data_IF_774428168300
#
_entry.id   IF_774428168300
#
_cell.length_a   1.000
_cell.length_b   1.000
_cell.length_c   1.000
_cell.angle_alpha   90.00
_cell.angle_beta   90.00
_cell.angle_gamma   90.00
#
_symmetry.space_group_name_H-M   'P 1'
#
loop_
_entity.id
_entity.type
_entity.pdbx_description
1 polymer ?
#
# COMPACT_ATOMS: atom_id res chain seq x y z
N UNK A 1 -38.93 33.26 -50.68
CA UNK A 1 -40.47 34.54 -50.95
C UNK A 1 -40.53 34.11 -49.17
N UNK A 2 -40.24 34.83 -48.67
CA UNK A 2 -40.96 36.27 -48.71
C UNK A 2 -42.26 36.28 -47.79
N UNK A 3 -42.77 36.96 -46.66
CA UNK A 3 -43.56 37.48 -46.03
C UNK A 3 -43.43 37.53 -44.37
N UNK A 4 -43.02 38.42 -43.77
CA UNK A 4 -43.13 39.90 -43.49
C UNK A 4 -44.35 40.05 -42.35
N UNK A 5 -44.33 40.52 -41.31
CA UNK A 5 -44.35 41.66 -40.33
C UNK A 5 -46.22 41.08 -40.03
N UNK A 6 -46.92 41.35 -38.61
CA UNK A 6 -47.23 42.79 -38.23
C UNK A 6 -47.26 43.06 -36.44
N UNK A 7 -46.42 44.13 -35.90
CA UNK A 7 -46.61 44.66 -35.04
C UNK A 7 -48.75 45.13 -34.57
N UNK A 8 -49.12 45.11 -33.40
CA UNK A 8 -49.81 46.05 -32.84
C UNK A 8 -50.04 46.19 -31.08
N UNK A 9 -49.38 47.14 -30.61
CA UNK A 9 -49.25 48.67 -29.44
C UNK A 9 -51.13 47.85 -28.96
N UNK A 10 -51.33 48.17 -27.50
CA UNK A 10 -52.06 49.03 -27.25
C UNK A 10 -52.01 49.20 -25.59
N UNK A 11 -51.85 50.18 -25.46
CA UNK A 11 -52.06 51.09 -23.98
C UNK A 11 -52.73 51.70 -23.55
N UNK A 12 -53.23 51.03 -22.18
CA UNK A 12 -54.11 51.93 -21.28
C UNK A 12 -53.61 52.26 -20.15
N UNK A 13 -53.74 53.32 -19.00
CA UNK A 13 -53.15 53.63 -17.88
C UNK A 13 -54.39 53.81 -16.96
N UNK A 14 -53.98 53.51 -15.64
CA UNK A 14 -54.41 54.57 -14.55
C UNK A 14 -54.56 53.61 -13.29
N UNK A 15 -54.08 54.75 -12.34
CA UNK A 15 -54.69 54.50 -10.84
C UNK A 15 -53.62 54.68 -10.26
N UNK A 16 -53.23 56.07 -9.48
CA UNK A 16 -52.84 55.97 -7.97
C UNK A 16 -53.03 55.46 -6.69
N UNK A 17 -52.45 54.84 -6.21
CA UNK A 17 -52.51 55.90 -4.41
C UNK A 17 -51.88 55.04 -3.80
N UNK A 18 -50.67 55.86 -2.95
CA UNK A 18 -50.29 55.76 -1.54
C UNK A 18 -49.01 55.15 -1.43
N UNK A 19 -48.18 55.88 -0.62
CA UNK A 19 -47.08 55.37 0.25
C UNK A 19 -47.00 54.73 1.22
N UNK A 20 -46.65 53.67 1.19
CA UNK A 20 -45.55 53.54 2.58
C UNK A 20 -43.86 53.03 2.73
N UNK A 21 -43.39 54.10 3.30
CA UNK A 21 -41.86 53.72 3.23
C UNK A 21 -41.12 53.00 4.32
N UNK A 22 -40.94 51.86 4.40
CA UNK A 22 -40.26 51.32 4.84
C UNK A 22 -38.84 51.22 4.37
N UNK A 23 -38.21 51.61 4.87
CA UNK A 23 -36.19 51.32 4.39
C UNK A 23 -35.61 49.85 4.81
N UNK A 24 -35.90 49.56 3.15
CA UNK A 24 -35.06 47.92 3.70
C UNK A 24 -33.64 48.37 3.85
N UNK A 25 -33.38 47.61 4.86
CA UNK A 25 -31.92 47.78 5.49
C UNK A 25 -31.17 46.90 4.24
N UNK A 26 -29.79 47.51 4.46
CA UNK A 26 -28.97 46.89 3.32
C UNK A 26 -27.81 46.07 4.22
N UNK A 27 -28.68 45.01 4.62
CA UNK A 27 -27.39 43.94 5.08
C UNK A 27 -28.22 42.88 4.90
N UNK A 28 -28.71 42.17 3.92
CA UNK A 28 -28.73 40.60 3.41
C UNK A 28 -27.96 40.40 2.14
N UNK A 29 -27.20 41.35 1.54
CA UNK A 29 -26.16 39.69 1.00
C UNK A 29 -24.43 39.72 1.39
N UNK A 30 -25.20 38.36 2.39
CA UNK A 30 -24.03 38.07 3.08
C UNK A 30 -24.21 36.68 1.71
N UNK A 31 -23.30 36.74 0.93
CA UNK A 31 -22.40 35.17 0.11
C UNK A 31 -22.56 34.71 1.05
N UNK A 32 -22.91 33.44 0.74
CA UNK A 32 -23.02 31.95 0.93
C UNK A 32 -21.72 32.02 0.95
N UNK A 33 -20.49 31.71 1.56
CA UNK A 33 -19.35 31.50 1.93
C UNK A 33 -20.07 29.87 1.53
N UNK A 34 -19.48 29.07 1.05
CA UNK A 34 -19.44 27.85 0.44
C UNK A 34 -18.70 27.67 1.86
N UNK A 35 -18.96 26.87 3.03
CA UNK A 35 -18.45 25.72 3.83
C UNK A 35 -17.24 24.85 3.29
N UNK A 36 -15.69 25.58 3.28
CA UNK A 36 -14.98 24.74 2.72
C UNK A 36 -14.82 23.34 2.88
N UNK A 37 -15.58 22.26 2.55
CA UNK A 37 -15.30 20.91 3.32
C UNK A 37 -13.95 20.65 2.77
N UNK A 38 -13.22 20.48 3.86
CA UNK A 38 -11.58 19.61 4.01
C UNK A 38 -12.55 18.44 5.17
N UNK A 39 -11.17 17.51 5.13
CA UNK A 39 -11.63 16.38 5.96
C UNK A 39 -10.34 16.57 7.02
N UNK A 40 -10.81 16.14 8.39
CA UNK A 40 -9.56 16.18 9.40
C UNK A 40 -8.09 15.30 8.43
N UNK A 41 -8.46 14.16 7.51
CA UNK A 41 -7.65 13.56 7.05
C UNK A 41 -6.47 14.52 5.56
N UNK A 42 -7.67 15.13 5.11
CA UNK A 42 -6.85 16.46 4.14
C UNK A 42 -5.68 17.18 5.10
N UNK A 43 -6.24 17.37 5.95
CA UNK A 43 -5.59 18.40 6.76
C UNK A 43 -4.55 17.80 7.70
N UNK A 44 -4.12 16.75 7.98
CA UNK A 44 -3.00 15.50 8.32
C UNK A 44 -2.17 14.99 7.20
N UNK A 45 -2.96 14.83 5.92
CA UNK A 45 -2.10 15.10 4.97
C UNK A 45 -1.58 15.94 4.37
N UNK A 46 -1.48 17.05 4.73
CA UNK A 46 -0.92 18.22 4.01
C UNK A 46 -0.05 18.50 5.26
N UNK A 47 -0.14 18.58 6.35
CA UNK A 47 0.92 18.56 7.79
C UNK A 47 1.53 17.72 7.27
N UNK A 48 1.89 16.52 7.44
CA UNK A 48 2.90 15.77 7.07
C UNK A 48 3.55 15.46 5.48
N UNK A 49 2.91 16.07 4.32
CA UNK A 49 3.35 15.65 3.26
C UNK A 49 4.89 17.08 3.15
N UNK A 50 4.36 18.26 4.34
CA UNK A 50 5.30 19.04 3.90
C UNK A 50 6.88 18.76 4.43
N UNK A 51 6.76 18.36 5.61
CA UNK A 51 8.15 17.70 6.50
C UNK A 51 8.90 16.51 5.53
N UNK A 52 7.61 16.17 4.93
CA UNK A 52 8.25 14.75 4.34
C UNK A 52 9.29 15.45 2.93
N UNK A 53 8.35 16.31 2.14
CA UNK A 53 9.48 16.87 1.35
C UNK A 53 10.27 17.41 1.48
N UNK A 54 10.31 18.39 2.91
CA UNK A 54 11.67 19.39 2.81
C UNK A 54 12.88 18.12 2.98
N UNK A 55 12.42 16.98 3.41
CA UNK A 55 13.76 15.95 3.71
C UNK A 55 14.42 15.59 1.86
N UNK A 56 13.15 15.15 1.23
CA UNK A 56 13.48 15.29 -0.11
C UNK A 56 14.22 16.27 -0.62
N UNK A 57 13.57 17.53 -0.27
CA UNK A 57 15.22 18.74 -0.46
C UNK A 57 16.28 18.70 -0.08
N UNK A 58 16.56 18.46 0.91
CA UNK A 58 17.96 18.54 1.76
C UNK A 58 18.80 17.01 1.15
N UNK A 59 18.20 16.12 0.51
CA UNK A 59 18.70 14.71 0.83
C UNK A 59 19.05 15.30 -1.39
N UNK A 60 18.18 15.77 -2.00
CA UNK A 60 18.42 16.74 -3.19
C UNK A 60 19.69 17.85 -3.34
N UNK A 61 19.78 18.12 -2.30
CA UNK A 61 20.54 19.59 -2.30
C UNK A 61 21.98 18.85 -2.16
N UNK A 62 22.36 17.58 -1.77
CA UNK A 62 23.73 16.95 -1.21
C UNK A 62 24.28 16.58 -3.10
N UNK A 63 23.44 16.42 -3.59
CA UNK A 63 24.06 15.68 -5.43
C UNK A 63 24.53 16.26 -6.15
N UNK A 64 24.41 17.62 -6.24
CA UNK A 64 25.38 18.68 -6.32
C UNK A 64 27.16 18.32 -6.47
N UNK A 65 27.18 18.39 -5.04
CA UNK A 65 28.46 18.27 -4.67
C UNK A 65 29.03 17.01 -4.14
N UNK A 66 28.52 16.12 -4.51
CA UNK A 66 28.46 14.45 -3.99
C UNK A 66 28.13 13.47 -5.27
N UNK A 67 27.32 13.64 -6.16
CA UNK A 67 27.41 12.16 -7.28
C UNK A 67 28.38 12.33 -8.32
N UNK A 68 28.14 11.48 -8.86
CA UNK A 68 29.03 10.95 -9.25
C UNK A 68 28.52 11.11 -11.30
N UNK A 69 26.97 10.60 -11.19
CA UNK A 69 27.11 10.54 -12.40
C UNK A 69 25.91 12.13 -11.80
N UNK A 70 25.88 12.85 -13.35
CA UNK A 70 25.63 13.72 -14.26
C UNK A 70 23.66 13.83 -14.11
N UNK A 71 23.43 12.57 -14.59
CA UNK A 71 22.20 12.41 -14.58
C UNK A 71 21.36 12.34 -13.10
N UNK A 72 21.90 12.16 -11.93
CA UNK A 72 21.45 12.31 -10.80
C UNK A 72 21.70 13.69 -10.68
N UNK A 73 22.47 14.41 -10.96
CA UNK A 73 22.29 15.52 -10.24
C UNK A 73 21.27 16.44 -10.88
N UNK A 74 20.82 16.32 -12.42
CA UNK A 74 19.89 16.43 -13.23
C UNK A 74 18.53 16.55 -12.44
N UNK A 75 18.26 15.39 -12.19
CA UNK A 75 16.92 14.56 -11.21
C UNK A 75 17.20 15.44 -9.97
N UNK A 76 18.11 15.13 -9.30
CA UNK A 76 17.72 16.00 -7.91
C UNK A 76 17.57 17.15 -7.90
N UNK A 77 18.17 18.25 -8.93
CA UNK A 77 17.65 19.42 -9.16
C UNK A 77 16.02 19.72 -9.41
N UNK A 78 15.92 18.83 -10.25
CA UNK A 78 13.96 18.83 -10.93
C UNK A 78 13.32 18.23 -9.43
N UNK A 79 13.59 17.13 -8.83
CA UNK A 79 12.95 16.69 -7.66
C UNK A 79 13.14 17.98 -6.61
N UNK A 80 14.42 18.51 -6.45
CA UNK A 80 14.11 19.87 -5.63
C UNK A 80 13.07 21.13 -6.18
N UNK A 81 12.90 21.32 -6.94
CA UNK A 81 11.98 22.18 -7.55
C UNK A 81 10.88 21.92 -7.34
N UNK A 82 10.69 20.57 -7.44
CA UNK A 82 8.90 20.44 -7.83
C UNK A 82 8.70 20.06 -6.55
N UNK A 83 9.48 19.34 -5.53
CA UNK A 83 8.85 19.25 -4.08
C UNK A 83 8.65 20.33 -3.69
N UNK A 84 9.78 21.63 -3.51
CA UNK A 84 9.63 22.73 -3.16
C UNK A 84 8.34 23.63 -3.69
N UNK A 85 7.71 23.63 -4.94
CA UNK A 85 6.50 23.97 -5.67
C UNK A 85 5.42 23.29 -5.04
N UNK A 86 5.21 22.07 -4.46
CA UNK A 86 4.64 21.70 -3.68
C UNK A 86 4.17 21.78 -2.20
N UNK A 87 5.18 22.39 -1.66
CA UNK A 87 5.31 22.47 -0.03
C UNK A 87 4.89 24.13 -0.25
N UNK A 88 4.88 25.26 -1.40
CA UNK A 88 4.30 26.32 -1.01
C UNK A 88 2.81 26.43 -1.54
N UNK A 89 2.11 25.68 -2.39
CA UNK A 89 1.10 24.87 -2.53
C UNK A 89 0.12 24.39 -1.03
N UNK A 90 1.39 23.80 -0.69
CA UNK A 90 0.74 23.06 0.73
C UNK A 90 0.56 24.18 1.97
N UNK A 91 1.38 24.74 2.22
CA UNK A 91 1.51 26.22 3.17
C UNK A 91 0.78 27.22 2.59
N UNK A 92 0.67 27.60 1.50
CA UNK A 92 -0.32 28.23 1.10
C UNK A 92 -2.04 27.59 1.59
N UNK A 93 -2.16 26.64 1.02
CA UNK A 93 -3.59 25.73 1.48
C UNK A 93 -3.75 25.63 3.31
N UNK A 94 -3.05 25.73 4.23
CA UNK A 94 -2.78 25.34 5.36
C UNK A 94 -3.07 26.95 5.92
N UNK A 95 -2.23 27.74 5.52
CA UNK A 95 -2.44 29.50 5.65
C UNK A 95 -4.09 30.10 5.81
N UNK A 96 -4.28 29.51 4.57
CA UNK A 96 -5.66 29.89 4.42
C UNK A 96 -6.77 29.40 5.65
N UNK A 97 -6.32 28.33 5.93
CA UNK A 97 -7.24 27.73 7.00
C UNK A 97 -6.72 28.12 8.51
N UNK A 98 -5.77 29.26 8.40
CA UNK A 98 -5.89 29.65 9.88
C UNK A 98 -4.23 29.42 10.67
N UNK A 99 -3.91 28.03 9.72
CA UNK A 99 -2.41 27.81 10.61
C UNK A 99 -1.43 28.44 10.11
N UNK A 100 -0.46 29.17 10.97
CA UNK A 100 0.49 30.42 11.30
C UNK A 100 2.02 29.68 11.34
N UNK A 101 2.16 28.42 12.07
CA UNK A 101 3.09 28.00 12.03
C UNK A 101 3.39 26.23 11.32
N UNK A 102 4.41 26.18 10.45
CA UNK A 102 4.45 25.19 9.34
C UNK A 102 4.92 24.08 9.95
N UNK A 103 4.73 23.04 9.85
CA UNK A 103 4.97 21.36 10.26
C UNK A 103 6.45 21.74 10.00
N UNK A 104 7.37 20.93 11.02
CA UNK A 104 8.40 19.91 10.79
C UNK A 104 8.55 18.77 11.38
N UNK A 105 9.83 18.07 11.16
CA UNK A 105 9.68 16.85 11.63
C UNK A 105 9.89 16.84 13.37
N UNK A 106 10.52 17.43 14.03
CA UNK A 106 10.58 17.66 15.18
C UNK A 106 9.04 17.67 15.83
N UNK A 107 8.25 19.23 15.49
CA UNK A 107 6.92 19.28 15.99
C UNK A 107 5.99 18.22 15.69
N UNK A 108 6.30 16.94 14.71
CA UNK A 108 5.28 16.24 14.19
C UNK A 108 5.57 15.13 15.67
N UNK A 109 6.80 15.13 16.13
CA UNK A 109 6.78 14.26 17.37
C UNK A 109 6.31 12.57 17.57
N UNK A 110 5.26 12.03 18.35
CA UNK A 110 5.11 10.60 17.66
C UNK A 110 4.81 10.33 16.32
N UNK A 111 4.02 11.20 15.61
CA UNK A 111 3.55 11.14 14.49
C UNK A 111 4.57 11.07 13.12
N UNK A 112 5.89 11.27 13.65
CA UNK A 112 6.99 11.16 12.86
C UNK A 112 7.51 9.87 12.43
N UNK A 113 7.13 9.03 13.52
CA UNK A 113 7.87 7.72 13.67
C UNK A 113 6.44 6.92 12.88
N UNK A 114 5.52 7.41 12.36
CA UNK A 114 4.58 6.59 11.48
C UNK A 114 4.44 7.65 9.91
N UNK A 115 5.40 8.32 9.50
CA UNK A 115 5.55 8.52 8.43
C UNK A 115 6.56 7.55 7.23
N UNK A 116 5.75 7.11 6.49
CA UNK A 116 6.38 6.02 5.42
C UNK A 116 7.40 6.94 4.77
N UNK A 117 8.77 6.42 4.30
CA UNK A 117 9.74 6.40 3.39
C UNK A 117 9.99 7.71 4.24
N UNK A 118 10.33 7.87 5.17
CA UNK A 118 11.68 9.10 6.06
C UNK A 118 12.79 8.34 6.13
N UNK A 119 13.54 9.20 5.90
CA UNK A 119 14.78 8.36 6.04
C UNK A 119 14.88 8.65 7.91
N UNK A 120 15.36 7.82 8.43
CA UNK A 120 15.96 7.84 10.27
C UNK A 120 17.51 9.48 9.83
N UNK A 121 17.80 9.92 10.85
CA UNK A 121 18.73 10.56 10.93
C UNK A 121 20.41 9.74 10.48
N UNK A 122 20.52 8.36 10.79
CA UNK A 122 21.27 7.79 10.90
C UNK A 122 21.56 7.55 9.04
N UNK A 123 20.39 6.88 8.34
CA UNK A 123 20.89 7.00 6.74
C UNK A 123 20.90 8.65 6.47
N UNK A 124 20.34 9.31 6.91
CA UNK A 124 20.87 10.79 6.46
C UNK A 124 22.07 11.37 6.24
N UNK A 125 22.64 10.71 7.83
CA UNK A 125 24.47 10.91 8.08
C UNK A 125 25.18 10.02 7.02
N UNK A 126 24.52 8.58 6.79
CA UNK A 126 25.06 7.62 5.80
C UNK A 126 25.07 8.54 4.31
N UNK A 127 24.23 9.15 3.71
CA UNK A 127 23.96 9.68 3.25
C UNK A 127 25.00 11.08 2.75
N UNK A 128 24.97 11.87 3.51
CA UNK A 128 26.11 12.89 3.88
C UNK A 128 27.35 12.88 3.64
N UNK A 129 27.86 11.52 4.38
CA UNK A 129 28.64 11.32 4.13
C UNK A 129 29.82 9.97 2.95
N UNK A 130 28.63 9.90 2.23
CA UNK A 130 28.84 9.63 0.92
C UNK A 130 29.56 10.16 -0.16
N UNK A 131 29.95 9.93 -1.29
CA UNK A 131 30.58 10.57 -2.44
C UNK A 131 30.88 9.73 -3.51
N UNK A 132 30.54 10.12 -5.00
CA UNK A 132 31.08 9.52 -5.91
C UNK A 132 29.28 8.64 -6.41
N UNK A 133 30.04 7.04 -6.98
CA UNK A 133 29.15 6.03 -6.82
C UNK A 133 28.33 5.37 -6.11
N UNK A 134 29.06 5.68 -4.38
CA UNK A 134 28.40 5.12 -3.18
C UNK A 134 27.22 6.29 -3.18
N UNK A 135 27.69 7.35 -3.37
CA UNK A 135 26.40 8.55 -3.26
C UNK A 135 25.43 8.31 -4.23
N UNK A 136 25.33 7.97 -5.56
CA UNK A 136 24.82 7.69 -6.48
C UNK A 136 23.84 6.55 -5.91
N UNK A 137 24.25 5.07 -5.58
CA UNK A 137 23.52 4.64 -5.20
C UNK A 137 22.76 4.66 -4.14
N UNK A 138 23.17 5.14 -2.83
CA UNK A 138 22.63 5.47 -1.82
C UNK A 138 21.77 6.63 -1.99
N UNK A 139 21.40 7.78 -2.96
CA UNK A 139 20.46 8.55 -2.99
C UNK A 139 19.30 7.92 -3.96
N UNK A 140 19.59 7.05 -5.14
CA UNK A 140 18.88 6.27 -5.73
C UNK A 140 17.95 5.56 -4.50
N UNK A 141 18.97 4.52 -3.60
CA UNK A 141 17.92 3.94 -3.15
C UNK A 141 16.80 4.27 -2.02
N UNK A 142 17.30 5.61 -1.08
CA UNK A 142 16.97 6.41 -0.45
C UNK A 142 15.76 7.25 -0.65
N UNK A 143 15.80 7.81 -1.90
CA UNK A 143 14.97 8.68 -2.84
C UNK A 143 13.51 7.76 -3.33
N UNK A 144 14.07 6.64 -3.43
CA UNK A 144 12.93 5.33 -3.99
C UNK A 144 12.18 5.31 -2.74
N UNK A 145 12.90 4.95 -1.79
CA UNK A 145 12.45 4.50 -0.21
C UNK A 145 10.92 5.67 -0.31
N UNK A 146 11.88 7.01 -0.10
CA UNK A 146 11.11 8.09 0.53
C UNK A 146 10.23 8.56 -0.87
N UNK A 147 10.11 8.39 -1.84
CA UNK A 147 9.06 8.15 -2.57
C UNK A 147 7.69 7.57 -2.84
N UNK A 148 8.04 6.04 -2.34
CA UNK A 148 7.36 5.26 -2.01
C UNK A 148 6.54 5.58 -0.92
N UNK A 149 6.75 6.27 -0.16
CA UNK A 149 6.28 6.74 1.40
C UNK A 149 5.51 8.26 0.88
N UNK A 150 5.91 8.98 0.12
CA UNK A 150 4.84 10.02 -0.03
C UNK A 150 3.39 9.18 -1.14
N UNK A 151 3.70 8.42 -2.00
CA UNK A 151 2.62 8.09 -3.04
C UNK A 151 2.17 6.70 -1.78
N UNK A 152 2.13 6.51 -0.62
CA UNK A 152 1.57 5.48 0.10
C UNK A 152 0.69 6.86 1.16
N UNK A 153 0.87 7.72 1.53
CA UNK A 153 0.20 8.84 1.83
C UNK A 153 -0.60 9.17 1.25
N UNK A 154 -0.45 9.38 -0.64
CA UNK A 154 -1.14 10.48 -1.10
C UNK A 154 -2.50 9.24 -1.55
N UNK A 155 -2.10 8.13 -1.58
CA UNK A 155 -3.25 6.73 -1.99
C UNK A 155 -4.03 6.97 -1.09
N UNK A 156 -3.85 6.77 0.13
CA UNK A 156 -4.62 6.96 1.82
C UNK A 156 -5.60 8.38 1.85
N UNK A 157 -5.18 9.50 1.44
CA UNK A 157 -5.88 10.29 1.00
C UNK A 157 -6.86 10.04 0.07
N UNK A 158 -6.66 10.21 -0.90
CA UNK A 158 -7.92 9.36 -1.72
C UNK A 158 -8.81 8.38 -2.18
N UNK A 159 -8.74 7.74 -1.17
CA UNK A 159 -9.20 6.39 -0.55
C UNK A 159 -10.31 6.70 0.70
N UNK A 160 -10.11 7.67 0.96
CA UNK A 160 -11.40 8.27 2.10
C UNK A 160 -12.93 8.23 1.06
N UNK A 161 -13.11 7.74 0.44
CA UNK A 161 -14.68 7.66 0.02
C UNK A 161 -15.14 9.08 -0.87
N UNK A 162 -15.85 9.11 -1.89
CA UNK A 162 -15.89 9.75 -3.14
C UNK A 162 -16.37 10.89 -2.79
N UNK A 163 -17.09 11.44 -1.65
CA UNK A 163 -17.93 12.94 -1.46
C UNK A 163 -17.38 13.15 0.04
N UNK A 164 -16.66 12.94 0.35
CA UNK A 164 -15.05 13.77 1.48
C UNK A 164 -14.06 14.26 1.10
N UNK A 165 -14.10 15.11 1.42
CA UNK A 165 -12.08 15.77 1.03
C UNK A 165 -12.43 16.86 0.11
N UNK A 166 -10.67 17.54 0.17
CA UNK A 166 -10.98 19.03 -0.35
C UNK A 166 -10.58 18.29 -1.81
N UNK A 167 -10.96 18.98 -3.17
CA UNK A 167 -10.76 18.65 -4.36
C UNK A 167 -9.27 19.09 -5.15
N UNK A 168 -8.69 20.18 -3.78
CA UNK A 168 -7.55 20.58 -4.22
C UNK A 168 -6.63 20.00 -3.76
N UNK A 169 -6.44 19.01 -2.67
CA UNK A 169 -5.62 18.20 -1.58
C UNK A 169 -5.81 16.98 -2.93
N UNK A 170 -7.05 16.12 -3.03
CA UNK A 170 -6.87 15.28 -4.06
C UNK A 170 -6.37 14.72 -5.30
N UNK A 171 -6.37 16.62 -5.76
CA UNK A 171 -5.92 16.50 -6.98
C UNK A 171 -4.49 17.04 -6.94
N UNK A 172 -3.97 17.49 -5.66
CA UNK A 172 -2.50 17.66 -5.02
C UNK A 172 -1.88 16.04 -5.07
N UNK A 173 -2.65 15.56 -4.60
CA UNK A 173 -2.10 13.89 -3.92
C UNK A 173 -1.91 13.05 -5.23
N UNK A 174 -3.27 13.39 -6.39
CA UNK A 174 -3.06 12.30 -8.15
C UNK A 174 -2.13 12.87 -8.41
N UNK A 175 -1.16 14.61 -8.30
CA UNK A 175 -0.37 15.02 -9.21
C UNK A 175 0.70 14.10 -8.34
N UNK A 176 1.54 14.06 -7.00
CA UNK A 176 2.43 13.55 -6.37
C UNK A 176 2.19 12.35 -6.88
N UNK A 177 1.72 11.18 -6.89
CA UNK A 177 1.49 10.14 -7.33
C UNK A 177 2.61 9.94 -8.98
N UNK A 178 1.86 10.96 -9.37
CA UNK A 178 1.94 10.44 -10.66
C UNK A 178 3.14 11.24 -10.90
N UNK A 179 3.85 11.83 -10.62
CA UNK A 179 5.41 12.72 -10.56
C UNK A 179 6.41 11.90 -10.22
N UNK A 180 5.83 11.28 -8.65
CA UNK A 180 6.81 10.29 -7.94
C UNK A 180 7.29 9.09 -8.59
N UNK A 181 6.38 8.76 -9.29
CA UNK A 181 6.35 7.20 -10.01
C UNK A 181 7.05 7.51 -11.10
N UNK A 182 7.13 8.52 -11.82
CA UNK A 182 8.12 8.50 -13.04
C UNK A 182 9.54 8.66 -12.52
N UNK A 183 9.96 9.62 -11.40
CA UNK A 183 11.11 10.07 -10.97
C UNK A 183 11.85 8.48 -10.02
N UNK A 184 10.93 7.65 -9.57
CA UNK A 184 11.01 6.15 -9.21
C UNK A 184 11.52 5.43 -10.26
N UNK A 185 11.23 5.30 -11.08
CA UNK A 185 11.84 5.12 -12.79
C UNK A 185 12.99 5.50 -13.62
N UNK A 186 13.14 6.85 -13.34
CA UNK A 186 14.28 7.21 -13.15
C UNK A 186 15.43 7.34 -12.77
N UNK A 187 14.80 6.99 -11.23
CA UNK A 187 15.92 6.44 -10.27
C UNK A 187 16.28 5.30 -10.16
N UNK A 188 16.04 4.54 -10.59
CA UNK A 188 15.82 2.79 -10.37
C UNK A 188 16.65 2.49 -12.01
N UNK A 189 16.76 3.62 -12.85
CA UNK A 189 17.36 3.00 -14.14
C UNK A 189 18.78 3.71 -13.73
N UNK A 190 18.97 5.07 -12.99
CA UNK A 190 20.62 5.44 -13.13
C UNK A 190 21.12 4.79 -11.69
N UNK A 191 20.92 4.18 -10.98
CA UNK A 191 21.63 3.30 -10.13
C UNK A 191 21.56 1.56 -10.32
N UNK A 192 21.21 1.44 -11.77
CA UNK A 192 21.66 -0.17 -12.36
C UNK A 192 20.35 -0.91 -11.07
N UNK A 193 19.27 -0.43 -10.34
CA UNK A 193 18.50 -1.15 -9.75
C UNK A 193 17.83 -2.92 -10.32
N UNK A 194 17.81 -2.17 -11.61
CA UNK A 194 17.62 -3.89 -12.74
C UNK A 194 18.72 -5.02 -12.60
N UNK A 195 19.70 -4.77 -12.02
CA UNK A 195 21.17 -5.93 -11.66
C UNK A 195 20.92 -6.92 -10.69
N UNK A 196 19.83 -6.79 -9.87
CA UNK A 196 19.26 -7.19 -8.94
C UNK A 196 18.90 -9.00 -9.86
N UNK A 197 19.50 -9.92 -10.00
CA UNK A 197 18.69 -11.16 -10.83
C UNK A 197 17.78 -11.42 -10.67
N UNK A 198 17.12 -11.61 -11.60
CA UNK A 198 15.60 -11.47 -11.80
C UNK A 198 15.15 -12.89 -11.00
N UNK A 199 16.39 -13.91 -10.84
CA UNK A 199 16.02 -15.29 -10.07
C UNK A 199 17.63 -15.41 -9.55
N UNK A 200 17.40 -15.95 -8.25
CA UNK A 200 18.35 -16.12 -7.25
C UNK A 200 18.06 -17.71 -6.47
N UNK A 201 19.03 -18.26 -6.79
CA UNK A 201 19.03 -19.88 -6.12
C UNK A 201 18.99 -19.53 -4.73
N UNK A 202 17.90 -20.21 -3.72
CA UNK A 202 17.71 -20.76 -2.54
C UNK A 202 18.72 -21.44 -2.09
N UNK A 203 19.96 -21.12 -0.99
CA UNK A 203 20.78 -21.95 -0.66
C UNK A 203 20.96 -21.76 0.97
N UNK A 204 20.91 -22.97 1.75
CA UNK A 204 19.89 -24.53 0.89
C UNK A 204 18.96 -24.46 0.84
N UNK A 205 18.22 -25.13 -0.38
CA UNK A 205 17.39 -25.32 -0.98
C UNK A 205 16.12 -25.67 0.16
N UNK A 206 15.11 -25.51 -0.22
CA UNK A 206 13.29 -25.48 1.16
C UNK A 206 13.39 -27.20 0.79
N UNK A 207 12.43 -27.61 1.49
CA UNK A 207 11.40 -29.06 1.20
C UNK A 207 10.65 -28.90 0.71
N UNK A 208 9.87 -27.41 0.66
CA UNK A 208 8.25 -26.93 0.11
C UNK A 208 8.14 -25.73 0.78
N UNK A 209 7.23 -25.01 -0.36
CA UNK A 209 6.95 -24.06 0.07
C UNK A 209 5.34 -23.82 0.20
N UNK A 210 5.03 -23.30 1.54
CA UNK A 210 3.16 -23.49 1.45
C UNK A 210 2.89 -22.09 1.30
N UNK A 211 3.80 -21.26 1.76
CA UNK A 211 3.23 -19.66 2.17
C UNK A 211 4.75 -18.34 1.86
N UNK A 212 4.39 -17.20 1.71
CA UNK A 212 5.38 -16.54 2.04
C UNK A 212 5.11 -15.34 1.92
N UNK A 213 5.44 -14.24 2.86
CA UNK A 213 5.43 -12.98 3.35
C UNK A 213 6.65 -11.67 3.31
N UNK A 214 6.83 -11.04 2.90
CA UNK A 214 8.12 -9.93 2.75
C UNK A 214 8.43 -8.78 3.28
N UNK A 215 9.46 -8.42 3.31
CA UNK A 215 9.50 -6.98 4.69
C UNK A 215 11.27 -6.93 4.53
N UNK A 216 11.50 -5.48 3.98
CA UNK A 216 12.94 -5.30 4.10
C UNK A 216 13.82 -6.41 3.45
N UNK A 217 13.42 -6.23 1.90
CA UNK A 217 14.27 -7.46 1.20
C UNK A 217 14.43 -8.95 2.07
N UNK A 218 13.94 -9.30 2.73
CA UNK A 218 13.40 -10.69 3.43
C UNK A 218 12.86 -11.38 3.31
N UNK A 219 12.38 -12.40 2.54
CA UNK A 219 11.30 -13.15 2.54
C UNK A 219 11.21 -14.13 3.60
N UNK A 220 9.83 -14.06 4.72
CA UNK A 220 9.74 -15.05 5.83
C UNK A 220 8.51 -16.61 4.94
N UNK A 221 9.06 -17.62 4.64
CA UNK A 221 8.34 -18.70 3.96
C UNK A 221 8.04 -19.78 5.05
N UNK A 222 6.92 -20.18 4.84
CA UNK A 222 6.03 -21.40 5.59
C UNK A 222 6.18 -22.91 4.79
N UNK A 223 6.87 -23.12 5.64
CA UNK A 223 7.39 -25.02 4.71
C UNK A 223 7.22 -26.25 5.72
N UNK A 224 7.17 -27.43 5.70
CA UNK A 224 7.04 -28.83 6.29
C UNK A 224 7.64 -28.52 7.43
N UNK A 225 9.01 -27.74 7.64
CA UNK A 225 9.87 -27.68 8.59
C UNK A 225 9.82 -26.48 9.70
N UNK A 226 9.40 -25.81 9.44
CA UNK A 226 9.50 -24.23 10.18
C UNK A 226 9.35 -23.26 9.30
N UNK A 227 9.60 -21.75 9.82
CA UNK A 227 9.95 -20.71 9.33
C UNK A 227 11.15 -20.67 9.07
N UNK A 228 11.11 -20.34 7.47
CA UNK A 228 12.65 -20.01 6.82
C UNK A 228 12.84 -18.30 6.16
N UNK A 229 13.84 -17.88 6.71
CA UNK A 229 13.98 -16.61 6.42
C UNK A 229 15.29 -16.56 4.85
N UNK A 230 14.77 -16.08 3.92
CA UNK A 230 15.44 -15.67 2.68
C UNK A 230 15.81 -14.63 2.21
N UNK A 231 17.13 -14.04 2.24
CA UNK A 231 17.77 -12.65 1.78
C UNK A 231 17.60 -12.62 0.09
N UNK A 232 16.86 -11.72 -0.10
CA UNK A 232 16.60 -11.73 -1.32
C UNK A 232 17.80 -11.02 -2.08
N UNK A 233 18.90 -10.88 -1.59
CA UNK A 233 19.86 -10.19 -2.84
C UNK A 233 21.16 -11.44 -2.70
N UNK A 234 21.40 -12.10 -1.32
CA UNK A 234 21.95 -13.77 -1.86
C UNK A 234 21.74 -14.62 -1.89
N UNK A 235 19.85 -15.03 -2.23
CA UNK A 235 19.51 -16.55 -1.51
C UNK A 235 19.68 -17.13 -0.68
N UNK A 236 20.73 -16.71 0.39
CA UNK A 236 20.93 -17.33 1.71
C UNK A 236 19.72 -17.29 2.44
N UNK A 237 19.38 -18.78 3.02
CA UNK A 237 18.17 -19.22 3.85
C UNK A 237 18.59 -19.85 4.74
N UNK A 238 17.57 -19.44 5.72
CA UNK A 238 17.90 -20.16 7.52
C UNK A 238 16.64 -20.45 7.88
N UNK A 239 16.39 -21.27 9.03
CA UNK A 239 14.92 -21.56 9.61
C UNK A 239 15.48 -20.50 10.90
N UNK A 240 13.90 -19.91 11.22
CA UNK A 240 14.05 -19.12 12.46
C UNK A 240 13.62 -19.92 13.32
N UNK A 241 14.02 -19.15 14.28
CA UNK A 241 13.38 -19.95 16.35
C UNK A 241 13.99 -21.40 16.15
N UNK A 242 13.08 -21.74 16.59
CA UNK A 242 13.23 -23.57 17.27
C UNK A 242 11.70 -24.14 16.81
N UNK A 243 11.03 -23.68 16.74
CA UNK A 243 9.24 -24.17 15.65
C UNK A 243 9.84 -25.06 14.64
N UNK A 244 9.96 -25.95 14.33
CA UNK A 244 9.39 -27.00 13.37
C UNK A 244 8.28 -27.69 12.67
N UNK A 245 7.16 -26.44 13.17
CA UNK A 245 5.88 -26.88 12.71
C UNK A 245 5.77 -26.94 11.31
N UNK A 246 4.51 -27.90 10.41
CA UNK A 246 4.70 -27.33 9.29
C UNK A 246 3.35 -26.27 8.94
N UNK A 247 4.25 -25.46 8.63
CA UNK A 247 3.21 -24.06 8.25
C UNK A 247 2.45 -24.18 7.06
N UNK A 248 1.27 -24.55 6.96
CA UNK A 248 0.80 -24.37 6.01
C UNK A 248 -0.02 -23.04 5.37
N UNK A 249 -0.08 -21.71 5.89
CA UNK A 249 -0.21 -20.64 5.79
C UNK A 249 0.21 -19.73 6.79
N UNK A 250 0.44 -18.84 5.76
CA UNK A 250 1.33 -17.30 6.62
C UNK A 250 0.58 -15.93 6.67
N UNK A 251 0.33 -15.36 6.97
CA UNK A 251 0.04 -14.31 6.69
C UNK A 251 0.46 -12.57 7.49
N UNK A 252 0.42 -11.38 6.91
CA UNK A 252 0.98 -10.14 8.27
C UNK A 252 2.14 -9.98 8.20
N UNK A 253 2.59 -8.83 9.05
CA UNK A 253 4.33 -8.33 8.77
C UNK A 253 5.06 -8.73 9.59
N UNK A 254 6.28 -9.10 9.17
CA UNK A 254 6.97 -9.70 10.37
C UNK A 254 7.72 -8.97 11.56
N UNK A 255 7.65 -7.53 10.98
CA UNK A 255 7.87 -6.44 11.87
C UNK A 255 6.71 -5.67 12.61
N UNK A 256 5.76 -6.49 12.92
CA UNK A 256 4.76 -6.08 13.67
C UNK A 256 3.94 -7.90 13.91
N UNK A 257 3.08 -8.54 13.05
CA UNK A 257 2.55 -9.47 13.64
C UNK A 257 2.46 -10.42 12.44
N UNK A 258 2.96 -11.05 12.42
CA UNK A 258 2.20 -12.89 11.90
C UNK A 258 0.98 -13.40 12.36
N UNK A 259 0.97 -14.55 11.27
CA UNK A 259 -0.62 -15.49 11.89
C UNK A 259 0.19 -16.64 11.19
N UNK A 260 -0.06 -17.36 11.79
CA UNK A 260 -0.06 -18.90 10.66
C UNK A 260 -0.61 -20.20 11.28
N UNK A 261 -1.17 -21.16 10.95
CA UNK A 261 -1.77 -22.23 10.85
C UNK A 261 -0.96 -23.56 9.85
N UNK A 262 -1.35 -24.88 10.56
CA UNK A 262 -1.20 -25.89 10.37
C UNK A 262 -0.91 -26.91 11.23
N UNK A 263 0.57 -27.94 10.92
CA UNK A 263 0.54 -29.27 11.41
C UNK A 263 1.56 -29.23 12.52
N UNK A 264 1.59 -30.26 13.78
CA UNK A 264 2.67 -29.66 14.55
C UNK A 264 3.71 -30.65 14.36
N UNK A 265 5.01 -30.50 14.00
CA UNK A 265 5.78 -30.62 13.78
C UNK A 265 6.65 -31.54 14.88
N UNK A 266 8.08 -32.01 14.59
CA UNK A 266 8.84 -33.10 16.15
C UNK A 266 8.95 -32.28 16.74
N UNK A 267 8.62 -32.39 18.47
CA UNK A 267 8.76 -32.04 19.75
C UNK A 267 7.85 -30.54 20.24
N UNK A 268 6.66 -30.85 19.23
CA UNK A 268 5.75 -29.42 19.13
C UNK A 268 5.14 -29.64 20.28
N UNK A 269 4.72 -28.78 20.89
CA UNK A 269 3.48 -29.42 22.39
C UNK A 269 2.24 -29.07 21.96
N UNK A 270 1.86 -28.58 20.37
CA UNK A 270 0.71 -28.07 20.20
C UNK A 270 0.07 -29.43 19.52
N UNK A 271 -1.40 -29.44 19.72
CA UNK A 271 -2.38 -30.23 18.91
C UNK A 271 -2.39 -30.01 17.34
N UNK A 272 -2.92 -31.14 16.95
CA UNK A 272 -2.65 -31.51 15.48
C UNK A 272 -4.37 -31.28 15.00
N UNK A 273 -5.23 -30.50 13.85
CA UNK A 273 -3.86 -29.48 13.40
C UNK A 273 -3.35 -28.38 14.92
N UNK A 274 -3.16 -27.14 14.39
CA UNK A 274 -2.25 -26.28 15.25
C UNK A 274 -3.25 -25.28 15.47
N UNK A 275 -4.18 -25.03 14.85
CA UNK A 275 -4.98 -24.05 14.74
C UNK A 275 -4.53 -22.65 14.15
N UNK A 276 -4.55 -21.41 15.05
CA UNK A 276 -4.03 -20.15 15.19
C UNK A 276 -3.07 -19.96 16.09
N UNK A 277 -1.62 -19.87 15.24
CA UNK A 277 -0.77 -19.07 15.71
C UNK A 277 -0.73 -18.03 15.36
N UNK A 278 0.27 -17.12 16.60
CA UNK A 278 0.92 -15.80 16.54
C UNK A 278 1.81 -15.50 16.60
N UNK A 279 2.71 -15.21 16.15
CA UNK A 279 4.28 -14.54 16.16
C UNK A 279 4.29 -12.83 16.30
N UNK A 280 5.03 -11.96 17.22
CA UNK A 280 5.16 -10.58 17.66
C UNK A 280 6.63 -10.20 17.16
N UNK A 281 7.63 -11.52 17.18
CA UNK A 281 9.32 -11.41 16.97
C UNK A 281 10.09 -11.95 15.47
N UNK A 282 9.03 -12.18 14.22
CA UNK A 282 9.48 -12.14 13.29
C UNK A 282 9.40 -13.80 13.21
N UNK A 283 8.77 -14.14 13.67
CA UNK A 283 8.49 -15.56 13.68
C UNK A 283 9.73 -16.45 14.42
N UNK A 284 10.57 -15.81 15.36
CA UNK A 284 11.40 -16.71 16.34
C UNK A 284 10.34 -17.58 17.19
N UNK A 285 8.97 -17.07 17.62
CA UNK A 285 8.42 -17.80 18.73
C UNK A 285 6.85 -17.74 18.50
N UNK A 286 6.40 -18.82 18.31
CA UNK A 286 4.48 -18.42 18.10
C UNK A 286 3.92 -19.21 19.41
N UNK A 287 2.74 -18.44 19.81
CA UNK A 287 1.66 -18.32 20.91
C UNK A 287 0.59 -19.31 20.41
N UNK A 288 -0.31 -20.10 20.91
CA UNK A 288 -1.58 -20.72 20.40
C UNK A 288 -2.63 -19.74 20.62
N UNK A 289 -3.76 -19.10 19.91
CA UNK A 289 -4.49 -18.06 20.13
C UNK A 289 -5.78 -18.89 20.22
N UNK A 290 -5.80 -19.81 19.28
CA UNK A 290 -7.53 -20.50 19.14
C UNK A 290 -7.61 -21.64 17.98
N UNK A 291 -8.68 -22.59 18.28
CA UNK A 291 -8.83 -23.62 17.91
C UNK A 291 -7.51 -24.58 16.96
N UNK A 292 -6.63 -24.90 18.39
CA UNK A 292 -5.61 -25.94 18.38
C UNK A 292 -6.71 -27.15 18.55
N UNK A 293 -6.30 -28.08 17.48
CA UNK A 293 -6.91 -29.35 17.54
C UNK A 293 -7.87 -29.25 16.40
N UNK A 294 -8.70 -28.17 16.24
CA UNK A 294 -9.77 -28.22 15.20
C UNK A 294 -9.44 -27.55 13.91
N UNK A 295 -8.75 -26.64 13.46
CA UNK A 295 -8.61 -26.39 12.42
C UNK A 295 -7.13 -26.00 11.99
N UNK A 296 -7.38 -26.65 10.35
CA UNK A 296 -6.02 -26.45 9.77
C UNK A 296 -6.13 -25.13 8.46
N UNK A 297 -5.68 -24.04 8.53
CA UNK A 297 -5.70 -23.37 7.85
C UNK A 297 -4.95 -23.06 6.53
N UNK A 298 -5.46 -23.52 5.39
CA UNK A 298 -4.72 -23.62 4.30
C UNK A 298 -4.64 -21.73 3.43
N UNK A 299 -5.20 -20.99 4.12
CA UNK A 299 -5.04 -19.62 3.05
C UNK A 299 -5.71 -18.90 4.71
N UNK A 300 -4.54 -17.47 5.12
CA UNK A 300 -5.01 -16.75 5.74
C UNK A 300 -4.91 -15.29 5.49
N UNK A 301 -4.99 -14.74 5.80
CA UNK A 301 -5.15 -13.05 5.83
C UNK A 301 -5.44 -12.44 6.51
N UNK A 302 -4.84 -11.15 7.08
CA UNK A 302 -4.56 -10.39 8.03
C UNK A 302 -4.68 -9.23 7.77
N UNK A 303 -5.87 -8.10 8.59
CA UNK A 303 -5.46 -6.71 8.46
C UNK A 303 -6.14 -6.14 10.21
N UNK A 304 -4.95 -5.96 10.81
CA UNK A 304 -4.92 -5.53 12.35
C UNK A 304 -5.35 -6.48 12.97
N UNK A 305 -6.77 -6.18 13.77
CA UNK A 305 -7.09 -7.22 14.39
C UNK A 305 -8.35 -8.25 13.42
N UNK A 306 -8.31 -7.90 12.46
CA UNK A 306 -9.36 -8.91 11.20
C UNK A 306 -8.41 -10.20 10.94
N UNK A 307 -9.06 -11.08 10.79
CA UNK A 307 -8.09 -12.51 10.73
C UNK A 307 -9.54 -13.35 9.44
N UNK A 308 -8.55 -13.43 8.59
CA UNK A 308 -9.57 -14.13 7.69
C UNK A 308 -9.02 -15.52 7.52
N UNK A 309 -9.60 -16.97 7.51
CA UNK A 309 -9.26 -17.99 7.01
C UNK A 309 -10.00 -19.02 6.83
N UNK A 310 -9.23 -20.33 5.70
CA UNK A 310 -10.27 -21.31 5.22
C UNK A 310 -9.19 -22.38 5.44
N UNK A 311 -10.06 -23.34 5.60
CA UNK A 311 -9.91 -24.72 6.44
C UNK A 311 -10.01 -25.76 5.66
N UNK A 312 -10.11 -25.95 4.49
CA UNK A 312 -10.30 -27.05 3.18
C UNK A 312 -11.64 -27.62 3.26
N UNK A 313 -11.92 -27.68 4.41
CA UNK A 313 -13.35 -28.30 4.75
C UNK A 313 -14.94 -27.30 4.84
N UNK A 314 -14.61 -26.10 5.29
CA UNK A 314 -15.65 -25.62 5.90
C UNK A 314 -16.05 -24.39 5.00
N UNK A 315 -16.88 -23.35 5.37
CA UNK A 315 -17.09 -21.92 4.72
C UNK A 315 -15.24 -21.28 5.55
N UNK A 316 -15.53 -19.92 4.95
CA UNK A 316 -14.62 -19.11 5.36
C UNK A 316 -14.68 -18.84 6.62
N UNK A 317 -13.92 -18.38 7.57
CA UNK A 317 -13.51 -18.17 9.29
C UNK A 317 -13.47 -16.77 9.08
N UNK A 318 -13.84 -15.86 10.11
CA UNK A 318 -12.99 -14.78 10.13
C UNK A 318 -13.46 -14.25 11.21
N UNK A 319 -12.53 -13.30 12.09
CA UNK A 319 -12.60 -12.94 13.11
C UNK A 319 -12.45 -11.09 12.89
N UNK A 320 -12.78 -10.65 14.34
CA UNK A 320 -12.82 -9.17 14.44
C UNK A 320 -12.02 -9.03 15.69
N UNK A 321 -11.58 -9.98 16.66
CA UNK A 321 -10.73 -9.63 17.84
C UNK A 321 -9.35 -10.73 17.56
N UNK A 322 -8.54 -10.94 16.66
CA UNK A 322 -7.20 -11.40 17.06
C UNK A 322 -7.41 -12.36 16.65
N UNK A 323 -8.14 -13.34 16.44
CA UNK A 323 -8.34 -14.89 16.22
C UNK A 323 -9.22 -15.04 17.61
N UNK A 324 -9.84 -14.68 18.35
CA UNK A 324 -10.16 -15.04 19.63
C UNK A 324 -11.32 -15.81 19.60
N UNK A 325 -12.33 -15.30 18.64
CA UNK A 325 -13.68 -15.68 18.70
C UNK A 325 -13.85 -16.02 16.79
N UNK A 326 -14.63 -16.64 15.87
CA UNK A 326 -14.80 -16.97 15.24
C UNK A 326 -16.30 -16.56 14.25
N UNK A 327 -16.52 -16.50 12.94
CA UNK A 327 -17.80 -15.83 12.50
C UNK A 327 -17.57 -16.82 11.31
N UNK A 328 -18.90 -17.67 10.96
CA UNK A 328 -18.68 -18.18 9.52
C UNK A 328 -18.98 -18.01 8.21
N UNK A 329 -18.64 -17.38 7.14
CA UNK A 329 -18.49 -16.83 5.99
C UNK A 329 -19.02 -17.75 5.01
N UNK A 330 -19.12 -17.10 4.09
CA UNK A 330 -19.66 -17.74 2.39
C UNK A 330 -18.59 -19.41 2.15
N UNK A 331 -19.42 -20.52 1.62
CA UNK A 331 -18.42 -21.35 1.45
C UNK A 331 -17.85 -21.13 0.25
N UNK A 332 -16.37 -21.07 0.20
CA UNK A 332 -15.31 -21.17 -1.20
C UNK A 332 -14.71 -22.06 -0.81
N UNK A 333 -13.87 -22.49 -2.24
CA UNK A 333 -12.79 -23.42 -1.88
C UNK A 333 -11.66 -21.95 -2.47
N UNK A 334 -10.80 -21.29 -1.40
CA UNK A 334 -9.99 -20.28 -1.08
C UNK A 334 -8.70 -20.82 -1.24
N UNK A 335 -8.06 -20.24 -2.57
CA UNK A 335 -6.47 -21.01 -3.02
C UNK A 335 -5.26 -19.91 -2.18
N UNK A 336 -5.65 -18.51 -2.16
CA UNK A 336 -4.90 -17.41 -1.66
C UNK A 336 -6.26 -16.61 -0.71
N UNK A 337 -6.08 -15.72 -0.09
CA UNK A 337 -7.10 -14.57 0.57
C UNK A 337 -6.10 -13.68 1.09
N UNK A 338 -6.23 -12.57 0.24
CA UNK A 338 -5.88 -11.20 1.06
C UNK A 338 -6.76 -10.02 1.20
N UNK A 339 -6.01 -9.51 2.27
CA UNK A 339 -6.87 -7.96 2.25
C UNK A 339 -6.28 -7.04 1.42
N UNK A 340 -6.96 -6.52 0.83
CA UNK A 340 -6.67 -5.22 0.04
C UNK A 340 -8.30 -4.44 -0.12
N UNK A 341 -7.49 -2.94 0.58
CA UNK A 341 -8.46 -1.60 0.82
C UNK A 341 -9.69 -2.44 1.97
N UNK A 342 -10.89 -1.85 1.83
CA UNK A 342 -11.59 -2.40 2.66
C UNK A 342 -12.36 -3.72 2.75
N UNK A 343 -11.90 -4.99 1.99
CA UNK A 343 -12.32 -6.16 1.35
C UNK A 343 -11.23 -7.04 1.32
N UNK A 344 -11.81 -8.23 1.74
CA UNK A 344 -11.00 -9.55 1.38
C UNK A 344 -11.28 -10.12 -0.41
N UNK A 345 -10.06 -9.99 -0.59
CA UNK A 345 -9.83 -10.98 -1.92
C UNK A 345 -9.55 -12.37 -2.01
N UNK A 346 -10.14 -13.34 -2.81
CA UNK A 346 -10.01 -14.60 -2.99
C UNK A 346 -9.67 -14.86 -4.17
N UNK A 347 -8.89 -16.02 -4.18
CA UNK A 347 -8.54 -16.80 -5.51
C UNK A 347 -9.45 -17.90 -5.42
N UNK A 348 -9.84 -18.78 -6.08
CA UNK A 348 -10.82 -20.07 -6.24
C UNK A 348 -10.38 -20.76 -7.74
N UNK A 349 -10.52 -22.06 -7.55
CA UNK A 349 -9.81 -22.76 -8.31
C UNK A 349 -10.90 -23.24 -10.10
N UNK A 350 -12.20 -22.74 -9.35
CA UNK A 350 -13.28 -22.39 -10.43
C UNK A 350 -13.70 -21.42 -10.93
N UNK A 351 -13.65 -20.37 -10.17
CA UNK A 351 -14.40 -18.69 -10.35
C UNK A 351 -13.48 -18.03 -10.35
N UNK A 352 -11.77 -18.29 -10.18
CA UNK A 352 -11.07 -17.03 -10.59
C UNK A 352 -10.80 -16.27 -8.98
N UNK A 353 -10.74 -14.95 -9.49
CA UNK A 353 -10.78 -13.87 -8.67
C UNK A 353 -12.42 -13.68 -7.64
N UNK A 354 -12.69 -13.39 -6.74
CA UNK A 354 -13.87 -13.05 -5.73
C UNK A 354 -13.41 -11.81 -4.68
N UNK A 355 -14.62 -10.94 -4.45
CA UNK A 355 -14.14 -10.02 -3.66
C UNK A 355 -15.28 -10.48 -2.44
N UNK A 356 -15.25 -10.48 -1.13
CA UNK A 356 -15.78 -11.14 -0.48
C UNK A 356 -15.69 -9.57 0.72
N UNK A 357 -16.97 -8.77 1.09
CA UNK A 357 -16.71 -8.14 2.48
C UNK A 357 -17.48 -9.15 3.68
N UNK A 358 -16.65 -8.88 4.57
CA UNK A 358 -16.86 -9.43 5.95
C UNK A 358 -18.08 -9.08 6.61
N UNK A 359 -18.73 -10.68 6.89
CA UNK A 359 -20.24 -10.32 7.36
C UNK A 359 -21.49 -10.19 6.40
N UNK A 360 -21.16 -10.53 5.26
CA UNK A 360 -21.70 -10.62 4.05
C UNK A 360 -21.70 -12.36 3.56
N UNK A 361 -22.95 -13.17 3.54
CA UNK A 361 -23.48 -14.36 3.34
C UNK A 361 -22.84 -14.76 2.12
N UNK A 362 -22.57 -13.62 1.07
CA UNK A 362 -22.12 -14.18 -0.74
C UNK A 362 -20.75 -13.37 -0.90
N UNK A 363 -20.29 -13.60 -1.65
CA UNK A 363 -19.17 -13.63 -2.51
C UNK A 363 -19.49 -12.83 -3.81
N UNK A 364 -18.74 -11.92 -4.75
CA UNK A 364 -18.80 -11.71 -6.10
C UNK A 364 -17.75 -11.90 -6.46
N UNK A 365 -18.19 -12.40 -8.05
CA UNK A 365 -17.21 -13.09 -8.99
C UNK A 365 -16.55 -11.19 -9.59
N UNK A 366 -15.39 -11.22 -10.08
CA UNK A 366 -14.79 -10.53 -10.32
C UNK A 366 -14.39 -10.56 -12.07
N UNK A 367 -14.57 -12.29 -12.24
CA UNK A 367 -14.02 -12.74 -13.93
C UNK A 367 -12.45 -12.45 -14.33
N UNK A 368 -11.46 -12.34 -13.18
CA UNK A 368 -10.63 -12.81 -13.87
C UNK A 368 -9.94 -14.03 -13.39
N UNK A 369 -9.24 -14.91 -14.19
CA UNK A 369 -8.59 -16.06 -14.17
C UNK A 369 -7.22 -15.91 -13.25
N UNK A 370 -7.44 -15.39 -12.10
CA UNK A 370 -6.50 -15.53 -10.74
C UNK A 370 -6.27 -16.36 -9.62
N UNK A 371 -4.96 -16.72 -10.33
CA UNK A 371 -4.38 -18.01 -8.97
C UNK A 371 -3.68 -18.30 -8.06
N UNK A 372 -3.32 -16.68 -7.76
CA UNK A 372 -2.59 -16.31 -6.61
C UNK A 372 -2.84 -14.84 -6.20
N UNK A 373 -2.47 -14.78 -5.01
CA UNK A 373 -2.63 -12.93 -4.77
C UNK A 373 -1.80 -12.81 -3.25
N UNK A 374 -1.09 -11.86 -3.43
CA UNK A 374 -0.62 -11.18 -2.65
C UNK A 374 -0.78 -9.46 -2.47
N UNK A 375 -0.20 -8.93 -1.43
CA UNK A 375 -0.54 -7.51 -1.13
C UNK A 375 0.55 -7.11 -0.04
N UNK A 376 1.25 -5.60 -0.95
CA UNK A 376 2.39 -5.37 -0.18
C UNK A 376 2.05 -5.07 1.19
N UNK A 377 2.95 -5.02 2.21
CA UNK A 377 2.76 -4.92 4.00
C UNK A 377 2.12 -3.96 4.01
N UNK A 378 1.41 -2.40 3.66
CA UNK A 378 0.44 -1.60 3.98
C UNK A 378 -0.69 -1.84 3.16
N UNK A 379 -0.78 -3.16 2.43
CA UNK A 379 -1.75 -2.85 1.66
C UNK A 379 -2.50 -1.79 0.50
N UNK A 380 -1.40 -1.23 -0.18
CA UNK A 380 -1.25 0.09 -1.12
C UNK A 380 -0.98 -0.83 -2.71
N UNK A 381 -0.61 -1.81 -2.81
CA UNK A 381 -0.82 -2.95 -4.18
C UNK A 381 -0.97 -3.79 -3.93
N UNK A 382 -1.76 -4.60 -4.69
CA UNK A 382 -2.39 -5.74 -4.83
C UNK A 382 -1.26 -6.75 -6.08
N UNK A 383 -1.28 -7.42 -5.79
CA UNK A 383 -0.07 -8.52 -7.14
C UNK A 383 -1.08 -9.54 -7.03
N UNK A 384 -1.33 -10.13 -8.28
CA UNK A 384 -2.21 -11.32 -8.78
C UNK A 384 -1.20 -12.53 -9.50
N UNK A 385 -1.51 -13.54 -9.96
CA UNK A 385 -0.93 -14.45 -10.49
C UNK A 385 -2.11 -15.33 -11.70
N UNK A 386 -1.95 -15.05 -12.75
CA UNK A 386 -3.09 -15.70 -13.65
C UNK A 386 -2.61 -17.24 -13.53
N UNK A 387 -3.95 -17.70 -14.40
CA UNK A 387 -3.30 -19.13 -14.87
C UNK A 387 -2.90 -19.56 -15.74
N UNK A 388 -2.46 -18.47 -16.57
CA UNK A 388 -1.31 -18.54 -17.72
C UNK A 388 -0.08 -18.46 -17.31
N UNK A 389 0.33 -18.05 -15.78
CA UNK A 389 1.53 -17.53 -15.32
C UNK A 389 1.86 -15.75 -15.58
N UNK A 390 0.67 -15.22 -16.33
CA UNK A 390 1.16 -13.59 -16.21
C UNK A 390 0.96 -13.19 -14.76
N UNK A 391 2.35 -12.12 -14.45
CA UNK A 391 1.74 -11.68 -13.18
C UNK A 391 1.24 -9.77 -13.51
N UNK A 392 0.56 -9.49 -12.68
CA UNK A 392 -0.32 -8.07 -12.76
C UNK A 392 -0.24 -7.62 -11.12
N UNK A 393 0.41 -6.35 -11.33
CA UNK A 393 0.03 -5.34 -10.18
C UNK A 393 -1.15 -4.22 -10.17
N UNK A 394 -1.96 -3.72 -9.17
CA UNK A 394 -2.62 -2.87 -9.16
C UNK A 394 -2.95 -2.07 -8.15
N UNK A 395 -3.22 -0.82 -8.00
CA UNK A 395 -3.37 -0.12 -7.05
C UNK A 395 -4.85 0.43 -6.71
N UNK A 396 -5.51 0.31 -7.92
CA UNK A 396 -7.07 0.66 -7.72
C UNK A 396 -8.03 -0.58 -7.87
N UNK A 397 -7.50 -1.91 -8.46
CA UNK A 397 -8.34 -3.15 -9.03
C UNK A 397 -9.39 -1.91 -10.17
N UNK A 398 -9.25 -1.06 -10.68
CA UNK A 398 -9.57 -0.98 -11.74
C UNK A 398 -8.38 -0.92 -12.96
N UNK A 399 -7.40 -1.04 -12.86
CA UNK A 399 -5.80 -0.70 -13.95
C UNK A 399 -5.25 -2.17 -13.21
N UNK A 400 -5.46 -2.76 -14.19
CA UNK A 400 -3.77 -3.70 -14.20
C UNK A 400 -2.66 -3.49 -15.14
N UNK A 401 -1.33 -2.95 -14.44
CA UNK A 401 -0.57 -3.40 -15.23
C UNK A 401 0.68 -4.84 -14.96
N UNK A 402 0.92 -5.70 -16.02
CA UNK A 402 1.50 -6.99 -16.59
C UNK A 402 3.37 -6.32 -16.03
N UNK A 403 3.71 -7.34 -14.89
CA UNK A 403 4.87 -7.11 -14.11
C UNK A 403 5.67 -8.28 -14.91
N UNK A 404 5.43 -9.09 -15.99
CA UNK A 404 5.69 -10.06 -16.23
C UNK A 404 5.30 -12.07 -16.53
N UNK A 405 6.06 -12.77 -16.38
CA UNK A 405 5.32 -14.05 -16.79
C UNK A 405 5.87 -15.08 -15.55
N UNK A 406 5.62 -15.92 -15.42
CA UNK A 406 5.94 -17.31 -14.62
C UNK A 406 5.86 -18.07 -14.76
N UNK A 407 7.04 -19.75 -14.79
CA UNK A 407 6.95 -21.12 -15.18
C UNK A 407 5.87 -21.82 -14.15
N UNK A 408 6.81 -21.65 -13.29
CA UNK A 408 6.58 -21.86 -11.59
C UNK A 408 6.67 -20.89 -10.80
N UNK A 409 5.40 -21.31 -9.71
CA UNK A 409 5.38 -20.52 -8.23
C UNK A 409 4.84 -21.57 -7.39
N UNK A 410 5.32 -21.11 -5.74
CA UNK A 410 4.73 -21.66 -4.95
C UNK A 410 3.93 -20.89 -4.28
N UNK A 411 4.16 -19.75 -3.93
CA UNK A 411 4.15 -18.24 -3.34
C UNK A 411 4.54 -17.26 -4.08
N UNK A 412 3.67 -15.99 -3.40
CA UNK A 412 3.82 -15.06 -3.89
C UNK A 412 3.96 -14.24 -2.92
N UNK A 413 4.94 -13.32 -2.43
CA UNK A 413 5.30 -11.98 -1.63
C UNK A 413 5.44 -10.63 -2.40
N UNK A 414 4.29 -10.25 -1.89
CA UNK A 414 4.57 -8.74 -2.50
C UNK A 414 5.17 -7.71 -1.52
N UNK A 415 5.67 -6.34 -2.71
CA UNK A 415 6.19 -4.99 -2.06
C UNK A 415 5.42 -4.08 -3.03
N UNK A 416 5.33 -3.08 -2.52
CA UNK A 416 4.13 -2.04 -3.18
C UNK A 416 4.92 -1.55 -4.99
N UNK A 417 6.77 -2.32 -5.15
CA UNK A 417 6.45 -1.62 -6.96
C UNK A 417 7.20 -3.21 -7.31
N UNK A 418 6.99 -4.00 -6.28
CA UNK A 418 7.85 -5.33 -6.72
C UNK A 418 7.02 -6.76 -6.22
N UNK A 419 7.39 -7.93 -6.58
CA UNK A 419 7.11 -9.20 -6.14
C UNK A 419 8.01 -10.52 -6.37
N UNK A 420 8.02 -10.88 -5.82
CA UNK A 420 8.68 -12.19 -5.51
C UNK A 420 7.90 -13.42 -5.11
N UNK A 421 8.67 -13.95 -6.73
CA UNK A 421 7.78 -15.86 -7.00
C UNK A 421 8.90 -16.25 -6.38
N UNK A 422 7.94 -17.30 -5.53
CA UNK A 422 9.05 -18.16 -4.81
C UNK A 422 8.80 -19.55 -5.03
N UNK A 423 9.77 -20.30 -4.93
CA UNK A 423 9.66 -21.96 -4.98
C UNK A 423 10.90 -22.37 -3.83
N UNK A 424 10.24 -23.55 -4.07
CA UNK A 424 12.01 -24.45 -2.62
C UNK A 424 13.11 -24.39 -3.19
N UNK A 425 13.13 -23.74 -4.70
CA UNK A 425 14.90 -23.84 -5.30
C UNK A 425 15.20 -22.01 -5.21
N UNK A 426 14.18 -21.03 -5.59
CA UNK A 426 14.45 -19.99 -6.12
C UNK A 426 13.66 -18.92 -5.49
N UNK A 427 13.85 -17.96 -5.78
CA UNK A 427 13.19 -16.74 -5.86
C UNK A 427 13.31 -15.84 -6.48
N UNK A 428 12.20 -15.68 -7.40
CA UNK A 428 12.40 -14.66 -9.27
C UNK A 428 11.39 -13.38 -8.67
N UNK A 429 12.65 -12.27 -8.50
CA UNK A 429 11.77 -10.78 -8.80
C UNK A 429 11.04 -10.31 -10.00
N UNK A 430 10.32 -9.99 -9.49
CA UNK A 430 9.32 -9.67 -10.49
C UNK A 430 8.86 -8.10 -10.21
N UNK A 431 8.84 -7.09 -11.44
CA UNK A 431 8.67 -5.35 -11.41
C UNK A 431 7.94 -4.90 -12.50
N UNK A 432 7.64 -3.85 -12.52
CA UNK A 432 7.01 -3.00 -13.61
C UNK A 432 7.80 -3.05 -14.58
N UNK A 433 9.29 -2.47 -14.56
CA UNK A 433 10.43 -2.03 -15.16
C UNK A 433 10.89 -2.83 -16.07
N UNK A 434 10.22 -4.27 -16.55
CA UNK A 434 10.74 -4.84 -17.79
C UNK A 434 10.22 -4.84 -18.99
#
# INVERSE_FOLDING_TARGET
MACTITVLTALTMTGCSSQDSTAKNPAQVAGQVSEETFSASDFMFVQMMIPHHDQAVQMASLANSRALNPQIIDLANQISAAQNSEIQVMESWLMSRGVTQMPDLDSLGAHAGHMDGVLTESQMETLRQASGGEFDQLFGEFMIEHHLGAISMAQDVLNQGTNQGDPAVKALAQSIIGEQEEEIVLLKSMIGASDKPARIDISPALSHVHDAVVSGGLIYIGTHSGIHRVDTSTGSSELIGDSKDDFMSLAGQPEKVMVASGHPGVGSSLSNPIGLVKSANQGLTWESISLEGEVDFHALAINENQIVGWDTRGPLLWSQDGGQSWTGGPSVQAKSIVWFQDSVWITTPDQGLLQWNPGDMTTVAVGLPTVLLSTSPKGDAIWRVDADGSVHRSLDLQSWTQAGSLKEIEALAAEFDHAYAVTAQSVQRLSLDN
#
